data_IF_515523114727
#
_entry.id   IF_515523114727
#
_cell.length_a   1.000
_cell.length_b   1.000
_cell.length_c   1.000
_cell.angle_alpha   90.00
_cell.angle_beta   90.00
_cell.angle_gamma   90.00
#
_symmetry.space_group_name_H-M   'P 1'
#
loop_
_entity.id
_entity.type
_entity.pdbx_description
1 polymer ?
#
# COMPACT_ATOMS: atom_id res chain seq x y z
N UNK A 1 -2.23 -4.39 -57.68
CA UNK A 1 -1.10 -4.42 -57.29
C UNK A 1 -0.38 -3.00 -56.47
N UNK A 2 0.15 -3.20 -55.27
CA UNK A 2 0.58 -2.08 -54.33
C UNK A 2 -0.67 -1.64 -53.17
N UNK A 3 -0.40 -2.52 -52.04
CA UNK A 3 0.44 -2.31 -50.43
C UNK A 3 0.99 -1.51 -49.89
N UNK A 4 0.75 -1.24 -48.75
CA UNK A 4 1.19 -0.98 -47.53
C UNK A 4 1.88 0.40 -47.78
N UNK A 5 1.93 1.02 -46.85
CA UNK A 5 2.93 1.37 -45.70
C UNK A 5 2.17 2.36 -44.48
N UNK A 6 1.70 1.51 -43.84
CA UNK A 6 1.42 2.15 -42.18
C UNK A 6 2.19 2.02 -41.46
N UNK A 7 3.16 2.62 -40.78
CA UNK A 7 4.71 3.05 -40.14
C UNK A 7 3.89 2.39 -38.66
N UNK A 8 4.09 0.76 -38.43
CA UNK A 8 4.26 0.56 -37.02
C UNK A 8 5.49 0.51 -36.29
N UNK A 9 5.35 1.80 -35.51
CA UNK A 9 5.74 2.31 -34.52
C UNK A 9 5.44 1.11 -33.11
N UNK A 10 6.69 0.41 -32.99
CA UNK A 10 6.46 -0.93 -31.89
C UNK A 10 7.18 -0.03 -30.59
N UNK A 11 6.03 0.31 -29.77
CA UNK A 11 6.11 0.59 -28.41
C UNK A 11 6.07 -0.19 -27.86
N UNK A 12 7.60 -1.17 -27.42
CA UNK A 12 8.03 -1.98 -26.47
C UNK A 12 7.75 -1.55 -25.37
N UNK A 13 6.68 -1.76 -24.66
CA UNK A 13 6.36 -1.64 -23.14
C UNK A 13 6.98 -2.76 -22.65
N UNK A 14 7.94 -2.59 -21.40
CA UNK A 14 8.43 -3.90 -21.45
C UNK A 14 6.91 -4.54 -20.01
N UNK A 15 6.11 -5.57 -20.61
CA UNK A 15 4.92 -5.83 -19.51
C UNK A 15 5.81 -6.46 -18.31
N UNK A 16 5.73 -6.08 -17.09
CA UNK A 16 5.85 -6.33 -16.18
C UNK A 16 5.07 -7.65 -15.61
N UNK A 17 5.34 -8.43 -15.77
CA UNK A 17 3.76 -9.35 -15.64
C UNK A 17 3.81 -9.63 -13.69
N UNK A 18 2.90 -9.34 -13.39
CA UNK A 18 2.99 -8.98 -11.71
C UNK A 18 2.39 -10.55 -11.78
N UNK A 19 3.39 -11.11 -10.94
CA UNK A 19 3.25 -12.62 -10.46
C UNK A 19 2.64 -12.55 -8.90
N UNK A 20 1.47 -13.08 -8.93
CA UNK A 20 0.78 -13.14 -7.07
C UNK A 20 1.49 -13.96 -6.38
N UNK A 21 1.25 -13.60 -5.35
CA UNK A 21 1.98 -14.33 -4.33
C UNK A 21 1.26 -16.27 -4.33
N UNK A 22 -0.43 -16.05 -4.79
CA UNK A 22 -0.93 -17.23 -4.73
C UNK A 22 -0.43 -17.82 -6.49
N UNK A 23 -0.10 -17.27 -7.36
CA UNK A 23 0.81 -17.72 -8.36
C UNK A 23 1.29 -18.79 -8.47
N UNK A 24 2.81 -18.02 -7.46
CA UNK A 24 3.87 -18.03 -7.04
C UNK A 24 3.40 -19.86 -6.25
N UNK A 25 2.91 -19.92 -5.28
CA UNK A 25 2.51 -21.15 -4.63
C UNK A 25 1.94 -22.05 -5.46
N UNK A 26 0.77 -21.94 -6.52
CA UNK A 26 0.59 -22.46 -7.31
C UNK A 26 1.49 -23.11 -8.45
N UNK A 27 2.36 -22.11 -8.92
CA UNK A 27 3.47 -23.09 -9.67
C UNK A 27 4.48 -24.01 -9.03
N UNK A 28 4.80 -23.61 -7.63
CA UNK A 28 5.40 -24.29 -6.81
C UNK A 28 4.83 -25.47 -6.87
N UNK A 29 3.48 -25.77 -6.36
CA UNK A 29 3.18 -27.34 -6.32
C UNK A 29 2.80 -27.85 -8.20
N UNK A 30 2.95 -26.90 -9.40
CA UNK A 30 3.00 -27.78 -10.40
C UNK A 30 4.14 -28.12 -10.87
N UNK A 31 5.56 -27.61 -10.08
CA UNK A 31 6.48 -28.01 -10.94
C UNK A 31 7.31 -28.99 -9.61
N UNK A 32 6.23 -29.63 -9.09
CA UNK A 32 6.60 -30.60 -7.96
C UNK A 32 5.58 -32.34 -8.55
N UNK A 33 5.17 -31.62 -9.80
CA UNK A 33 4.29 -33.48 -9.41
C UNK A 33 4.91 -34.48 -10.26
N UNK A 34 5.24 -35.76 -9.79
CA UNK A 34 5.77 -36.76 -10.32
C UNK A 34 5.49 -37.04 -12.10
N UNK A 35 6.51 -36.25 -12.72
CA UNK A 35 5.77 -37.12 -14.20
C UNK A 35 6.93 -38.20 -14.58
N UNK A 36 5.98 -39.43 -14.80
CA UNK A 36 6.70 -40.85 -14.87
C UNK A 36 7.80 -40.88 -16.14
N UNK A 37 8.71 -41.76 -15.39
CA UNK A 37 9.79 -42.58 -16.09
C UNK A 37 10.56 -42.58 -17.04
N UNK A 38 10.58 -41.40 -17.86
CA UNK A 38 11.68 -41.35 -19.29
C UNK A 38 12.07 -39.95 -19.31
N UNK A 39 13.16 -39.62 -18.14
CA UNK A 39 13.71 -38.59 -18.10
C UNK A 39 14.66 -37.79 -19.04
N UNK A 40 14.90 -36.91 -20.04
CA UNK A 40 15.40 -36.37 -20.85
C UNK A 40 16.34 -35.04 -20.52
N UNK A 41 17.54 -35.35 -20.71
CA UNK A 41 18.85 -34.47 -19.78
C UNK A 41 18.36 -32.87 -20.22
N UNK A 42 17.60 -32.54 -21.23
CA UNK A 42 16.95 -31.37 -21.50
C UNK A 42 16.07 -30.36 -20.42
N UNK A 43 15.42 -31.36 -20.40
CA UNK A 43 14.52 -31.09 -19.04
C UNK A 43 14.57 -30.96 -17.92
N UNK A 44 15.59 -31.77 -17.35
CA UNK A 44 16.49 -31.39 -16.16
C UNK A 44 16.93 -29.98 -15.95
N UNK A 45 17.51 -29.30 -17.01
CA UNK A 45 18.50 -28.06 -17.27
C UNK A 45 17.44 -26.64 -16.99
N UNK A 46 16.27 -27.45 -17.65
CA UNK A 46 15.33 -26.31 -18.24
C UNK A 46 14.42 -26.32 -16.41
N UNK A 47 14.00 -27.21 -16.12
CA UNK A 47 13.20 -27.51 -14.54
C UNK A 47 14.24 -26.49 -13.56
N UNK A 48 15.85 -27.15 -13.31
CA UNK A 48 16.84 -26.35 -12.92
C UNK A 48 16.84 -24.59 -13.09
N UNK A 49 16.92 -24.23 -14.31
CA UNK A 49 16.45 -22.67 -14.59
C UNK A 49 15.14 -22.18 -14.09
N UNK A 50 14.24 -22.95 -13.98
CA UNK A 50 13.20 -22.32 -13.37
C UNK A 50 13.27 -22.16 -12.45
N UNK A 51 13.55 -23.25 -11.09
CA UNK A 51 14.10 -23.72 -9.79
C UNK A 51 14.65 -22.10 -9.35
N UNK A 52 15.87 -21.72 -10.55
CA UNK A 52 16.74 -20.54 -9.58
C UNK A 52 15.75 -19.46 -10.18
N UNK A 53 15.51 -19.20 -11.38
CA UNK A 53 14.69 -18.06 -11.58
C UNK A 53 13.26 -17.69 -10.61
N UNK A 54 12.73 -18.93 -9.73
CA UNK A 54 12.06 -18.79 -8.69
C UNK A 54 12.38 -18.56 -7.33
N UNK A 55 13.51 -19.45 -6.91
CA UNK A 55 14.39 -18.77 -5.82
C UNK A 55 14.91 -17.16 -5.83
N UNK A 56 15.20 -16.71 -7.05
CA UNK A 56 15.68 -15.35 -7.15
C UNK A 56 14.55 -14.61 -6.77
N UNK A 57 13.36 -14.84 -7.77
CA UNK A 57 11.95 -13.81 -7.18
C UNK A 57 11.96 -14.33 -5.61
N UNK A 58 11.65 -15.27 -5.34
CA UNK A 58 11.30 -15.33 -3.92
C UNK A 58 12.05 -14.44 -2.88
N UNK A 59 13.49 -14.47 -3.32
CA UNK A 59 14.27 -13.51 -2.32
C UNK A 59 14.31 -12.18 -2.78
N UNK A 60 14.22 -11.49 -4.12
CA UNK A 60 13.88 -10.41 -4.47
C UNK A 60 12.71 -9.57 -3.33
N UNK A 61 11.57 -10.71 -3.17
CA UNK A 61 10.13 -10.22 -2.84
C UNK A 61 10.49 -10.43 -1.29
N UNK A 62 10.92 -11.43 -0.38
CA UNK A 62 11.50 -11.24 0.79
C UNK A 62 12.46 -9.50 1.17
N UNK A 63 13.49 -9.36 -0.23
CA UNK A 63 14.28 -8.28 0.62
C UNK A 63 13.03 -7.02 0.28
N UNK A 64 12.55 -6.71 -0.61
CA UNK A 64 11.50 -5.56 -0.78
C UNK A 64 10.98 -5.42 0.35
N UNK A 65 10.37 -6.50 0.99
CA UNK A 65 9.24 -6.75 2.26
C UNK A 65 9.97 -6.32 3.14
N UNK A 66 11.46 -6.52 3.55
CA UNK A 66 12.38 -6.35 4.58
C UNK A 66 12.55 -4.66 4.23
N UNK A 67 12.73 -4.40 3.45
CA UNK A 67 13.17 -2.81 2.55
C UNK A 67 11.89 -1.61 3.55
N UNK A 68 10.52 -2.44 2.76
CA UNK A 68 9.60 -1.88 3.24
C UNK A 68 9.41 -1.48 5.04
N UNK A 69 9.30 -2.95 5.52
CA UNK A 69 9.41 -2.84 6.66
C UNK A 69 10.20 -1.89 7.65
N UNK A 70 11.74 -2.11 7.27
CA UNK A 70 12.57 -0.82 7.91
C UNK A 70 12.31 0.39 7.74
N UNK A 71 11.90 0.70 6.57
CA UNK A 71 11.47 2.35 6.57
C UNK A 71 10.16 2.41 6.94
N UNK A 72 9.07 1.97 7.02
CA UNK A 72 7.87 1.85 7.14
C UNK A 72 7.95 1.91 9.05
N UNK A 73 8.53 0.48 9.95
CA UNK A 73 8.57 1.37 11.08
C UNK A 73 9.76 1.85 11.46
N UNK A 74 10.53 2.13 10.97
CA UNK A 74 11.53 2.99 11.01
C UNK A 74 11.05 4.56 11.08
N UNK A 75 10.15 4.95 10.28
CA UNK A 75 9.58 6.41 10.06
C UNK A 75 8.29 6.51 11.31
N UNK A 76 7.88 5.58 11.65
CA UNK A 76 7.07 5.57 12.67
C UNK A 76 7.24 6.07 14.00
N UNK A 77 8.46 5.19 14.20
CA UNK A 77 9.14 5.03 15.68
C UNK A 77 9.85 6.28 15.56
N UNK A 78 10.61 7.02 14.30
CA UNK A 78 11.12 8.24 14.04
C UNK A 78 9.99 9.44 14.79
N UNK A 79 9.46 9.42 13.73
CA UNK A 79 8.06 11.00 13.87
C UNK A 79 7.68 10.53 14.75
N UNK A 80 7.50 9.75 15.84
CA UNK A 80 6.71 9.79 17.19
C UNK A 80 8.17 10.14 17.93
N UNK A 81 8.95 10.16 18.26
CA UNK A 81 10.36 10.39 18.60
C UNK A 81 10.58 11.84 18.35
N UNK A 82 10.68 12.27 17.17
CA UNK A 82 11.01 13.73 17.08
C UNK A 82 9.65 14.11 17.54
N UNK A 83 8.52 14.33 17.60
CA UNK A 83 7.03 14.68 17.49
C UNK A 83 7.48 15.40 19.16
N UNK A 84 7.53 14.38 19.58
CA UNK A 84 7.79 14.72 21.47
C UNK A 84 8.78 15.82 21.76
N UNK A 85 10.01 16.17 20.76
CA UNK A 85 10.61 17.32 20.80
C UNK A 85 10.28 18.62 20.26
N UNK A 86 10.09 18.45 18.78
CA UNK A 86 9.64 19.09 17.97
C UNK A 86 8.15 19.41 17.55
N UNK A 87 6.61 20.04 18.67
CA UNK A 87 5.69 19.72 18.56
C UNK A 87 4.89 20.86 17.37
N UNK A 88 5.53 20.53 16.15
CA UNK A 88 4.82 21.02 14.71
C UNK A 88 5.32 19.84 13.68
N UNK A 89 3.94 18.85 13.99
CA UNK A 89 3.93 17.73 13.05
C UNK A 89 3.68 17.88 11.68
N UNK A 90 2.19 18.92 11.56
CA UNK A 90 2.03 19.26 10.54
C UNK A 90 3.49 20.05 9.77
N UNK A 91 3.92 20.39 9.87
CA UNK A 91 4.76 21.59 9.47
C UNK A 91 6.16 20.36 9.03
N UNK A 92 6.28 19.56 10.14
CA UNK A 92 7.36 18.29 9.56
C UNK A 92 7.02 17.63 8.27
N UNK A 93 5.66 17.30 8.41
CA UNK A 93 4.83 16.49 7.38
C UNK A 93 5.08 17.42 5.70
N UNK A 94 4.68 18.77 6.11
CA UNK A 94 4.90 19.73 4.86
C UNK A 94 6.89 19.61 4.05
N UNK A 95 7.58 20.09 5.12
CA UNK A 95 8.90 19.63 5.07
C UNK A 95 9.37 18.14 4.26
N UNK A 96 8.72 17.41 4.47
CA UNK A 96 8.89 15.96 3.94
C UNK A 96 8.22 16.09 2.88
N UNK A 97 7.01 16.61 2.48
CA UNK A 97 6.39 16.61 1.15
C UNK A 97 7.32 17.45 -0.23
N UNK A 98 7.60 18.47 0.27
CA UNK A 98 8.95 18.86 -0.23
C UNK A 98 10.13 18.30 -0.58
N UNK A 99 10.51 18.04 0.47
CA UNK A 99 11.71 17.12 0.29
C UNK A 99 11.55 16.24 -0.96
N UNK A 100 10.35 15.31 -0.78
CA UNK A 100 9.81 14.30 -1.40
C UNK A 100 9.68 14.39 -2.56
N UNK A 101 9.46 15.79 -2.99
CA UNK A 101 9.08 16.04 -4.47
C UNK A 101 10.76 16.85 -5.41
N UNK A 102 11.52 17.16 -4.50
CA UNK A 102 12.66 17.53 -4.84
C UNK A 102 13.64 16.00 -4.86
N UNK A 103 13.44 15.19 -4.12
CA UNK A 103 14.67 14.07 -4.35
C UNK A 103 13.75 13.21 -5.67
N UNK A 104 11.83 13.40 -5.91
CA UNK A 104 11.26 12.42 -6.90
C UNK A 104 12.41 12.94 -7.91
N UNK A 105 12.03 14.53 -7.79
CA UNK A 105 12.39 15.40 -9.44
C UNK A 105 14.08 15.35 -10.08
N UNK A 106 14.54 15.41 -8.83
CA UNK A 106 15.98 14.98 -9.53
C UNK A 106 16.57 13.48 -9.61
N UNK A 107 15.31 12.60 -9.47
CA UNK A 107 15.54 10.93 -9.74
C UNK A 107 14.67 10.93 -11.47
N UNK A 108 13.90 11.84 -11.69
CA UNK A 108 13.42 11.68 -12.95
C UNK A 108 14.45 12.45 -13.54
N UNK A 109 15.31 13.18 -13.40
CA UNK A 109 16.18 13.74 -14.35
C UNK A 109 17.54 13.16 -14.39
N UNK A 110 17.79 12.18 -13.27
CA UNK A 110 18.39 11.35 -13.18
C UNK A 110 18.09 10.44 -14.61
N UNK A 111 16.92 9.76 -14.10
CA UNK A 111 16.57 8.72 -14.79
C UNK A 111 16.52 8.67 -16.70
N UNK A 112 15.82 10.38 -17.00
CA UNK A 112 15.89 10.90 -18.00
C UNK A 112 17.25 11.37 -18.52
N UNK A 113 18.31 11.40 -17.70
CA UNK A 113 19.77 11.44 -18.66
C UNK A 113 19.89 9.80 -18.72
N UNK A 114 20.12 9.12 -18.09
CA UNK A 114 20.61 7.80 -18.27
C UNK A 114 19.47 7.07 -19.21
N UNK A 115 18.55 7.30 -19.52
CA UNK A 115 17.62 6.45 -20.27
C UNK A 115 17.31 6.90 -21.58
N UNK A 116 17.46 8.05 -21.65
CA UNK A 116 16.86 9.01 -22.70
C UNK A 116 15.13 8.68 -22.94
N UNK A 117 14.61 8.31 -21.87
CA UNK A 117 13.04 7.77 -22.24
C UNK A 117 12.13 9.28 -21.92
N UNK A 118 11.05 10.04 -22.78
CA UNK A 118 10.80 10.91 -22.47
C UNK A 118 9.98 10.94 -20.71
N UNK A 119 10.05 12.07 -20.31
CA UNK A 119 9.09 11.93 -18.75
C UNK A 119 7.55 12.18 -19.12
N UNK A 120 7.03 11.61 -18.33
CA UNK A 120 5.54 11.78 -18.43
C UNK A 120 4.78 13.14 -17.51
N UNK A 121 4.22 13.81 -18.96
CA UNK A 121 3.24 15.09 -18.70
C UNK A 121 1.98 14.33 -18.46
N UNK A 122 1.41 14.96 -17.25
CA UNK A 122 -0.14 14.76 -17.02
C UNK A 122 -0.53 16.47 -17.89
N UNK A 123 -2.10 15.98 -18.17
CA UNK A 123 -2.77 17.22 -19.14
C UNK A 123 -2.97 17.84 -17.30
N UNK A 124 -3.33 19.28 -17.61
CA UNK A 124 -4.09 19.85 -16.69
C UNK A 124 -5.24 19.07 -16.09
N UNK A 125 -6.23 19.11 -16.75
CA UNK A 125 -7.50 18.25 -16.85
C UNK A 125 -7.46 17.18 -15.99
N UNK A 126 -6.23 16.44 -16.20
CA UNK A 126 -6.25 15.15 -15.66
C UNK A 126 -5.89 15.20 -14.20
N UNK A 127 -5.13 16.33 -14.37
CA UNK A 127 -3.54 16.80 -13.16
C UNK A 127 -5.00 17.21 -12.16
N UNK A 128 -5.75 17.83 -12.28
CA UNK A 128 -6.68 18.33 -11.18
C UNK A 128 -7.93 17.14 -11.12
N UNK A 129 -8.16 16.65 -12.10
CA UNK A 129 -9.73 16.07 -11.57
C UNK A 129 -8.83 14.57 -10.67
N UNK A 130 -8.08 13.99 -11.40
CA UNK A 130 -7.86 12.98 -10.34
C UNK A 130 -6.93 12.74 -9.50
N UNK A 131 -5.75 13.38 -9.62
CA UNK A 131 -4.43 13.75 -8.45
C UNK A 131 -4.95 14.42 -7.39
N UNK A 132 -5.46 15.63 -7.95
CA UNK A 132 -6.11 16.77 -6.95
C UNK A 132 -6.41 16.05 -5.43
N UNK A 133 -8.06 15.21 -5.92
CA UNK A 133 -8.44 14.87 -4.85
C UNK A 133 -7.89 13.76 -4.09
N UNK A 134 -7.04 13.02 -4.67
CA UNK A 134 -6.15 11.82 -4.08
C UNK A 134 -4.92 12.50 -3.20
N UNK A 135 -4.02 13.11 -3.63
CA UNK A 135 -3.17 14.07 -3.27
C UNK A 135 -3.59 14.55 -2.08
N UNK A 136 -4.76 15.33 -1.96
CA UNK A 136 -5.57 16.24 -0.94
C UNK A 136 -5.57 15.17 0.33
N UNK A 137 -6.33 14.16 0.04
CA UNK A 137 -7.04 13.25 1.01
C UNK A 137 -5.72 12.70 2.15
N UNK A 138 -4.70 12.41 0.78
CA UNK A 138 -3.24 11.72 1.54
C UNK A 138 -2.91 13.00 1.97
N UNK A 139 -2.18 14.19 2.36
CA UNK A 139 -1.59 14.53 2.79
C UNK A 139 -2.45 15.25 4.12
N UNK A 140 -4.11 14.88 4.39
CA UNK A 140 -4.42 15.51 5.21
C UNK A 140 -4.71 13.61 6.36
N UNK A 141 -4.76 12.58 5.36
CA UNK A 141 -4.26 11.88 6.44
C UNK A 141 -3.38 11.46 6.97
N UNK A 142 -2.04 11.92 6.59
CA UNK A 142 -0.41 11.78 7.01
C UNK A 142 -0.27 12.63 7.76
N UNK A 143 -0.96 14.40 7.90
CA UNK A 143 -0.72 15.71 8.35
C UNK A 143 -1.25 14.85 10.05
N UNK A 144 -2.66 14.58 10.06
CA UNK A 144 -3.54 14.18 11.18
C UNK A 144 -3.06 12.98 12.01
N UNK A 145 -2.67 11.92 11.27
CA UNK A 145 -1.60 10.97 11.44
C UNK A 145 -0.83 11.33 12.47
N UNK A 146 0.36 12.08 11.57
CA UNK A 146 1.73 12.53 12.40
C UNK A 146 1.15 13.83 14.02
N UNK A 147 0.03 14.56 13.75
CA UNK A 147 -0.27 15.29 14.80
C UNK A 147 -1.05 14.53 15.87
N UNK A 148 -1.24 12.94 15.47
CA UNK A 148 -1.97 12.27 17.04
C UNK A 148 -0.38 11.63 17.54
N UNK A 149 0.41 11.94 17.50
CA UNK A 149 1.79 11.53 18.07
C UNK A 149 2.08 12.51 18.85
N UNK A 150 1.54 13.39 18.80
CA UNK A 150 1.89 14.16 20.39
C UNK A 150 0.68 13.91 21.69
N UNK A 151 -0.34 13.23 21.17
CA UNK A 151 -1.08 12.88 22.72
C UNK A 151 -1.45 10.96 22.43
N UNK A 152 -1.02 10.36 22.05
CA UNK A 152 -1.29 9.01 21.58
C UNK A 152 0.16 8.13 21.49
N UNK A 153 -0.09 6.83 21.73
CA UNK A 153 0.98 5.47 21.65
C UNK A 153 1.11 5.32 20.61
N UNK A 154 1.98 4.75 20.33
CA UNK A 154 2.47 4.29 18.52
C UNK A 154 1.22 2.92 18.42
N UNK A 155 0.92 2.10 19.78
CA UNK A 155 -0.09 1.27 19.47
C UNK A 155 -1.27 1.57 19.60
N UNK A 156 -1.80 2.84 20.31
CA UNK A 156 -3.26 3.27 20.27
C UNK A 156 -3.55 3.72 18.51
N UNK A 157 -2.29 4.50 18.02
CA UNK A 157 -1.91 5.04 16.41
C UNK A 157 -2.50 3.78 15.71
N UNK A 158 -1.34 2.62 15.87
CA UNK A 158 -1.59 1.33 15.05
C UNK A 158 -3.11 0.99 15.23
N UNK A 159 -3.58 0.62 15.50
CA UNK A 159 -4.79 0.43 16.18
C UNK A 159 -5.99 0.74 15.66
N UNK A 160 -5.97 2.44 16.16
CA UNK A 160 -7.09 3.22 15.60
C UNK A 160 -7.22 3.55 14.05
N UNK A 161 -5.74 3.31 13.58
CA UNK A 161 -5.60 3.68 11.84
C UNK A 161 -5.99 2.43 11.30
N UNK A 162 -6.39 0.90 11.95
CA UNK A 162 -6.32 0.18 11.29
C UNK A 162 -8.07 0.16 10.44
N UNK A 163 -8.77 0.88 11.42
CA UNK A 163 -10.36 1.30 10.79
C UNK A 163 -10.68 1.85 9.30
N UNK A 164 -8.51 2.28 8.89
CA UNK A 164 -9.02 2.45 7.55
C UNK A 164 -9.63 1.29 6.48
N UNK A 165 -9.54 0.21 6.84
CA UNK A 165 -10.11 -0.93 6.14
C UNK A 165 -11.84 -1.17 5.95
N UNK A 166 -12.21 -0.56 6.98
CA UNK A 166 -13.86 -0.16 7.07
C UNK A 166 -14.33 1.02 6.43
N UNK A 167 -13.22 1.70 6.43
CA UNK A 167 -13.62 3.42 5.60
C UNK A 167 -13.75 3.01 4.31
N UNK A 168 -12.38 1.95 3.67
CA UNK A 168 -12.34 1.70 2.23
C UNK A 168 -13.25 0.78 2.00
N UNK A 169 -14.05 -0.25 2.89
CA UNK A 169 -14.77 -0.64 2.30
C UNK A 169 -16.55 0.08 2.18
N UNK A 170 -16.46 1.20 2.99
CA UNK A 170 -17.68 1.96 3.05
C UNK A 170 -17.64 3.18 1.60
N UNK A 171 -16.24 3.53 1.49
CA UNK A 171 -16.87 4.09 0.51
C UNK A 171 -16.47 3.03 -1.31
N UNK A 172 -15.61 1.77 -1.04
CA UNK A 172 -16.34 0.93 -2.16
C UNK A 172 -17.29 0.70 -2.53
N UNK A 173 -18.27 0.37 -1.03
CA UNK A 173 -19.69 0.27 -2.00
C UNK A 173 -20.23 1.63 -1.80
N UNK A 174 -20.35 3.04 -1.52
CA UNK A 174 -20.77 4.03 -2.08
C UNK A 174 -20.51 4.62 -3.24
N UNK A 175 -19.28 4.16 -3.43
CA UNK A 175 -18.61 4.07 -5.35
C UNK A 175 -18.82 3.18 -6.19
N UNK A 176 -19.62 2.21 -5.96
CA UNK A 176 -19.98 0.92 -6.74
C UNK A 176 -18.77 0.18 -6.97
N UNK A 177 -17.72 0.02 -6.11
CA UNK A 177 -16.69 -0.57 -6.83
C UNK A 177 -16.80 -2.04 -6.14
N UNK A 178 -16.87 -1.83 -4.82
CA UNK A 178 -17.58 -3.57 -4.49
C UNK A 178 -18.69 -3.70 -4.55
N UNK A 179 -19.48 -5.38 -4.42
CA UNK A 179 -20.78 -5.51 -4.72
C UNK A 179 -20.80 -6.20 -2.86
N UNK A 180 -22.12 -5.46 -2.58
CA UNK A 180 -22.36 -6.05 -1.05
C UNK A 180 -22.47 -7.58 -0.76
N UNK A 181 -21.70 -7.53 0.00
CA UNK A 181 -21.35 -9.01 0.45
C UNK A 181 -21.40 -9.07 2.33
N UNK A 182 -22.77 -9.90 2.97
CA UNK A 182 -22.87 -9.95 4.26
C UNK A 182 -21.42 -10.26 5.05
N UNK A 183 -20.71 -11.23 4.39
CA UNK A 183 -19.12 -11.18 5.26
C UNK A 183 -18.48 -10.13 5.21
N UNK A 184 -18.52 -9.11 4.46
CA UNK A 184 -17.54 -7.57 5.30
C UNK A 184 -18.49 -6.71 6.16
N UNK A 185 -19.97 -7.11 6.30
CA UNK A 185 -20.24 -6.51 7.71
C UNK A 185 -20.07 -7.53 9.00
N UNK A 186 -19.34 -8.87 8.58
CA UNK A 186 -18.61 -9.38 9.96
C UNK A 186 -17.38 -8.87 10.09
N UNK A 187 -16.66 -8.72 8.96
CA UNK A 187 -15.16 -7.77 9.01
C UNK A 187 -15.48 -6.83 10.38
N UNK A 188 -16.13 -5.77 9.70
CA UNK A 188 -15.86 -4.31 9.98
C UNK A 188 -16.43 -4.52 11.29
N UNK A 189 -17.60 -5.75 12.23
CA UNK A 189 -17.81 -5.86 13.47
C UNK A 189 -16.79 -6.34 13.92
N UNK A 190 -16.32 -7.15 13.54
CA UNK A 190 -14.64 -7.59 14.24
C UNK A 190 -13.59 -6.68 15.02
N UNK A 191 -13.55 -5.48 13.54
CA UNK A 191 -12.70 -4.39 13.53
C UNK A 191 -13.04 -3.43 14.31
N UNK A 192 -14.44 -3.34 14.50
CA UNK A 192 -15.01 -2.37 15.33
C UNK A 192 -14.64 -2.13 16.94
N UNK A 193 -15.11 -4.40 17.17
CA UNK A 193 -15.71 -4.04 18.46
C UNK A 193 -13.56 -4.72 18.74
N UNK A 194 -12.91 -5.02 18.16
CA UNK A 194 -11.69 -5.08 18.34
C UNK A 194 -11.17 -3.65 18.99
N UNK A 195 -11.49 -2.64 17.96
CA UNK A 195 -10.87 -1.39 18.58
C UNK A 195 -11.38 -0.96 19.69
N UNK A 196 -12.64 -1.39 19.64
CA UNK A 196 -13.45 -0.26 20.66
C UNK A 196 -12.89 -1.46 22.17
N UNK A 197 -12.79 -2.50 22.63
CA UNK A 197 -12.28 -3.13 23.55
C UNK A 197 -10.70 -2.75 23.71
N UNK A 198 -10.11 -2.91 22.84
CA UNK A 198 -8.33 -2.28 23.18
C UNK A 198 -8.28 -0.71 23.24
N UNK A 199 -9.34 0.22 23.62
CA UNK A 199 -9.66 1.58 24.02
C UNK A 199 -9.83 1.29 25.16
N UNK A 200 -10.95 0.54 26.14
CA UNK A 200 -12.03 0.76 26.60
C UNK A 200 -10.77 0.65 28.03
N UNK A 201 -11.49 1.28 28.91
CA UNK A 201 -10.28 1.58 29.80
C UNK A 201 -8.70 1.94 29.55
N UNK A 202 -8.20 2.21 28.63
CA UNK A 202 -6.74 2.40 28.48
C UNK A 202 -6.04 3.97 29.01
N UNK A 203 -5.20 3.13 29.82
CA UNK A 203 -4.60 4.29 30.56
C UNK A 203 -3.77 5.55 29.63
N UNK A 204 -3.36 5.24 28.24
CA UNK A 204 -2.78 5.90 27.47
C UNK A 204 -3.85 6.37 26.73
N UNK A 205 -5.11 6.56 26.46
CA UNK A 205 -5.96 7.23 26.08
C UNK A 205 -6.33 8.24 26.20
N UNK A 206 -6.20 9.10 24.87
CA UNK A 206 -6.45 10.64 25.16
C UNK A 206 -7.52 10.76 23.56
N UNK A 207 -8.61 11.29 23.86
CA UNK A 207 -9.63 11.61 22.83
C UNK A 207 -8.90 12.49 21.39
N UNK A 208 -8.42 13.53 21.85
CA UNK A 208 -8.24 14.50 20.81
C UNK A 208 -7.45 13.59 19.59
N UNK A 209 -6.39 12.99 20.21
CA UNK A 209 -5.17 11.83 19.44
C UNK A 209 -6.06 10.66 18.88
N UNK A 210 -7.30 10.16 19.70
CA UNK A 210 -8.05 8.97 19.13
C UNK A 210 -9.04 9.65 17.96
N UNK A 211 -9.43 10.65 17.71
CA UNK A 211 -10.52 11.64 17.19
C UNK A 211 -9.78 11.94 15.60
N UNK A 212 -8.39 12.56 15.90
CA UNK A 212 -7.35 12.66 14.84
C UNK A 212 -6.63 11.46 14.20
N UNK A 213 -6.33 10.55 14.76
CA UNK A 213 -6.42 9.41 13.57
C UNK A 213 -7.34 8.95 13.00
N UNK A 214 -9.07 8.73 14.07
CA UNK A 214 -10.08 8.35 13.24
C UNK A 214 -10.38 9.03 12.03
N UNK A 215 -10.54 10.73 11.76
CA UNK A 215 -10.61 11.48 10.77
C UNK A 215 -9.56 10.90 9.75
N UNK A 216 -8.05 10.75 10.38
CA UNK A 216 -6.83 10.26 9.43
C UNK A 216 -7.33 9.01 8.88
N UNK A 217 -8.12 7.96 9.34
CA UNK A 217 -8.78 6.67 8.99
C UNK A 217 -9.35 7.00 7.73
N UNK A 218 -10.54 7.90 8.52
CA UNK A 218 -11.58 8.21 7.08
C UNK A 218 -11.15 8.88 6.01
N UNK A 219 -10.29 9.48 5.99
CA UNK A 219 -9.08 10.00 4.71
C UNK A 219 -8.31 9.39 4.08
N UNK A 220 -7.71 8.26 4.54
CA UNK A 220 -6.89 7.44 4.24
C UNK A 220 -8.16 6.37 3.66
N UNK A 221 -9.16 5.93 3.62
CA UNK A 221 -10.31 5.28 3.50
C UNK A 221 -10.63 6.05 1.61
N UNK A 222 -10.95 7.16 2.04
CA UNK A 222 -11.34 7.86 0.89
C UNK A 222 -9.80 7.73 -0.56
N UNK A 223 -8.63 8.02 0.67
CA UNK A 223 -7.59 8.12 -0.34
C UNK A 223 -7.37 6.85 -1.55
N UNK A 224 -7.60 5.84 -0.72
CA UNK A 224 -7.38 4.68 -1.26
C UNK A 224 -8.22 4.26 -2.17
N UNK A 225 -9.37 4.60 -2.18
CA UNK A 225 -10.50 4.28 -2.71
C UNK A 225 -10.36 4.94 -3.87
N UNK A 226 -10.35 6.58 -3.78
CA UNK A 226 -9.82 7.37 -5.43
C UNK A 226 -8.92 6.98 -5.90
N UNK A 227 -7.65 6.51 -5.17
CA UNK A 227 -6.43 6.19 -5.81
C UNK A 227 -6.65 4.44 -6.82
N UNK A 228 -7.53 4.22 -5.93
CA UNK A 228 -7.94 2.84 -7.23
C UNK A 228 -8.99 2.85 -8.46
N UNK A 229 -9.96 4.28 -8.05
CA UNK A 229 -10.59 4.86 -9.57
C UNK A 229 -9.92 5.34 -10.56
N UNK A 230 -8.67 6.12 -10.17
CA UNK A 230 -7.81 6.58 -10.79
C UNK A 230 -7.04 5.50 -11.27
N UNK A 231 -6.39 4.37 -10.66
CA UNK A 231 -5.57 3.24 -11.42
C UNK A 231 -6.53 2.74 -12.33
N UNK A 232 -7.71 2.19 -12.15
CA UNK A 232 -8.35 1.54 -12.71
C UNK A 232 -8.51 2.02 -14.26
N UNK A 233 -8.36 3.90 -14.53
CA UNK A 233 -8.36 4.20 -16.09
C UNK A 233 -6.81 3.77 -16.50
N UNK A 234 -7.34 2.83 -17.38
CA UNK A 234 -5.91 2.36 -18.38
C UNK A 234 -4.77 3.49 -18.92
N UNK A 235 -4.86 4.89 -18.71
CA UNK A 235 -4.92 5.92 -19.48
C UNK A 235 -3.78 6.54 -19.29
N UNK A 236 -3.38 6.65 -18.42
CA UNK A 236 -2.21 8.02 -17.62
C UNK A 236 -0.65 7.20 -17.69
N UNK A 237 -0.31 6.37 -18.02
CA UNK A 237 1.40 6.02 -18.42
C UNK A 237 1.98 6.40 -17.39
N UNK A 238 1.37 6.52 -15.84
CA UNK A 238 2.06 6.16 -14.50
C UNK A 238 2.83 4.83 -14.19
N UNK A 239 3.42 4.37 -14.88
CA UNK A 239 4.47 3.28 -14.99
C UNK A 239 5.28 2.85 -13.83
N UNK A 240 6.11 4.35 -13.64
CA UNK A 240 7.02 4.29 -13.29
C UNK A 240 6.96 5.29 -11.49
N UNK A 241 6.87 4.70 -10.65
CA UNK A 241 6.43 4.76 -9.13
C UNK A 241 7.04 6.45 -8.82
N UNK A 242 8.23 6.99 -9.20
CA UNK A 242 9.18 7.92 -8.93
C UNK A 242 8.36 9.10 -9.82
N UNK A 243 7.72 9.20 -11.07
CA UNK A 243 6.40 9.53 -11.69
C UNK A 243 5.27 9.84 -10.89
N UNK A 244 4.74 8.78 -9.90
CA UNK A 244 4.02 8.70 -9.31
C UNK A 244 3.73 9.76 -7.61
N UNK A 245 4.77 9.86 -7.43
CA UNK A 245 5.70 10.19 -6.07
C UNK A 245 5.68 11.67 -6.64
N UNK A 246 6.11 12.06 -7.92
CA UNK A 246 6.70 13.65 -8.08
C UNK A 246 5.19 14.30 -8.49
N UNK A 247 4.16 13.58 -9.18
CA UNK A 247 3.25 14.06 -9.45
C UNK A 247 1.99 14.21 -8.39
N UNK A 248 2.00 13.80 -7.45
CA UNK A 248 1.20 13.66 -6.47
C UNK A 248 1.25 14.81 -5.41
N UNK A 249 2.91 15.04 -5.01
CA UNK A 249 3.26 15.93 -4.13
C UNK A 249 2.87 17.29 -3.86
N UNK A 250 2.51 18.11 -4.91
CA UNK A 250 2.48 19.14 -5.17
C UNK A 250 0.74 19.49 -4.77
N UNK A 251 0.02 18.22 -4.73
CA UNK A 251 -1.35 18.43 -4.39
C UNK A 251 -1.32 18.41 -2.88
N UNK A 252 -0.09 17.35 -2.44
CA UNK A 252 -0.20 17.30 -0.84
C UNK A 252 0.03 18.38 -0.27
N UNK A 253 0.90 19.26 -0.45
CA UNK A 253 1.77 20.82 -0.13
C UNK A 253 0.18 21.54 0.17
N UNK A 254 -0.12 21.44 -0.84
CA UNK A 254 -1.45 22.34 -1.42
C UNK A 254 -2.70 22.11 -0.56
N UNK A 255 -2.60 20.99 0.18
CA UNK A 255 -4.28 20.18 0.58
C UNK A 255 -4.11 20.47 2.00
N UNK A 256 -2.23 20.26 2.66
CA UNK A 256 -2.08 20.40 4.47
C UNK A 256 -1.85 21.41 4.62
N UNK A 257 -1.06 22.82 4.01
CA UNK A 257 -0.36 23.79 3.79
C UNK A 257 -1.80 24.67 4.58
N UNK A 258 -2.81 24.92 4.39
CA UNK A 258 -3.61 25.86 5.05
C UNK A 258 -3.89 25.50 6.47
N UNK A 259 -4.27 23.91 6.90
CA UNK A 259 -3.75 23.44 8.18
C UNK A 259 -2.90 23.92 8.90
N UNK A 260 -1.73 23.74 7.98
CA UNK A 260 -0.25 23.95 9.27
C UNK A 260 -0.44 25.25 9.38
N UNK A 261 -0.48 26.23 8.35
CA UNK A 261 -0.32 27.57 8.30
C UNK A 261 -1.30 28.47 9.67
N UNK A 262 -3.00 27.73 9.91
CA UNK A 262 -4.40 27.56 10.90
C UNK A 262 -3.60 27.68 12.43
N UNK A 263 -2.98 26.43 12.43
CA UNK A 263 -2.87 25.31 13.54
C UNK A 263 -1.25 25.76 14.33
N UNK A 264 -0.40 25.93 13.21
CA UNK A 264 1.20 25.73 14.30
C UNK A 264 1.90 26.69 13.35
N UNK A 265 1.12 27.79 11.98
CA UNK A 265 2.18 29.26 11.72
C UNK A 265 2.76 30.18 13.01
N UNK A 266 1.62 30.49 13.67
CA UNK A 266 1.74 31.40 14.65
C UNK A 266 3.66 30.97 15.85
N UNK A 267 3.08 29.71 16.18
CA UNK A 267 3.67 29.19 17.17
C UNK A 267 5.06 28.65 16.95
N UNK A 268 5.17 28.29 15.05
CA UNK A 268 6.50 27.93 14.90
C UNK A 268 7.49 29.60 14.56
N UNK A 269 6.80 30.67 14.02
CA UNK A 269 7.12 31.31 13.84
C UNK A 269 7.76 32.23 15.42
N UNK A 270 7.04 32.11 16.02
CA UNK A 270 7.94 32.58 17.45
C UNK A 270 8.80 31.56 18.12
N UNK A 271 8.98 30.39 17.82
CA UNK A 271 9.74 29.60 18.12
C UNK A 271 11.25 29.75 18.58
N UNK A 272 11.97 29.22 19.33
CA UNK A 272 13.62 29.52 19.39
C UNK A 272 14.30 28.39 18.43
N UNK A 273 13.67 27.47 18.50
CA UNK A 273 13.93 25.99 17.33
C UNK A 273 14.21 26.16 15.94
N UNK A 274 13.36 27.31 15.69
CA UNK A 274 13.37 27.45 13.77
C UNK A 274 13.77 29.00 13.99
N UNK A 275 12.93 30.11 13.89
CA UNK A 275 12.95 31.33 13.45
C UNK A 275 13.15 32.61 14.14
N UNK A 276 13.33 32.25 15.21
CA UNK A 276 13.96 33.37 16.67
C UNK A 276 15.08 32.05 16.89
N UNK A 277 15.71 31.55 16.31
CA UNK A 277 17.11 30.42 17.20
C UNK A 277 17.89 32.10 17.55
N UNK A 278 18.52 31.30 18.58
CA UNK A 278 20.17 32.14 19.60
C UNK A 278 21.13 31.77 19.17
N UNK A 279 21.02 30.10 18.84
CA UNK A 279 22.20 29.35 18.02
C UNK A 279 22.01 28.68 16.74
N UNK A 280 23.31 28.70 16.24
CA UNK A 280 22.77 28.77 14.33
C UNK A 280 22.90 26.70 14.49
N UNK A 281 23.68 26.67 15.27
CA UNK A 281 23.97 24.94 15.79
C UNK A 281 22.18 23.87 16.20
N UNK A 282 21.41 24.79 17.02
CA UNK A 282 20.32 24.23 16.78
C UNK A 282 19.39 24.42 16.16
N UNK A 283 19.25 25.58 15.00
CA UNK A 283 18.80 25.09 13.46
C UNK A 283 19.05 24.08 12.61
N UNK A 284 20.67 24.27 12.89
CA UNK A 284 20.89 23.06 11.83
C UNK A 284 20.84 21.58 12.06
N UNK A 285 20.43 21.45 13.39
CA UNK A 285 20.97 20.17 14.05
C UNK A 285 18.92 19.84 13.97
N UNK A 286 18.05 20.98 14.29
CA UNK A 286 16.69 20.52 13.88
C UNK A 286 16.15 20.25 12.12
N UNK A 287 16.81 21.36 11.49
CA UNK A 287 16.45 20.76 9.57
C UNK A 287 17.57 19.82 9.32
N UNK A 288 18.49 19.41 10.32
CA UNK A 288 19.31 17.77 9.73
C UNK A 288 18.31 16.79 10.39
N UNK A 289 17.58 16.68 11.62
CA UNK A 289 16.67 15.78 12.47
C UNK A 289 15.23 15.75 10.95
N UNK A 290 14.64 17.05 10.48
CA UNK A 290 13.74 16.86 9.65
C UNK A 290 14.22 16.38 8.32
N UNK A 291 15.59 16.60 7.86
CA UNK A 291 15.95 16.01 6.37
C UNK A 291 15.97 14.71 6.80
N UNK A 292 16.26 14.37 7.75
CA UNK A 292 17.00 12.30 7.84
C UNK A 292 15.12 11.97 7.72
N UNK A 293 14.29 13.00 8.55
CA UNK A 293 12.61 12.26 8.73
C UNK A 293 12.28 12.09 7.29
N UNK A 294 12.47 13.40 6.48
CA UNK A 294 11.91 13.71 5.20
C UNK A 294 12.50 12.18 4.40
N UNK A 295 13.78 11.84 4.12
CA UNK A 295 14.85 11.00 3.38
C UNK A 295 13.98 9.39 3.83
N UNK A 296 14.02 9.00 4.93
CA UNK A 296 13.17 8.09 5.78
C UNK A 296 11.61 7.75 5.16
N UNK A 297 11.28 8.99 5.09
CA UNK A 297 9.70 9.22 4.51
C UNK A 297 9.57 8.40 2.89
N UNK A 298 10.70 9.35 1.89
CA UNK A 298 11.12 8.96 0.52
C UNK A 298 11.33 7.52 0.63
N UNK A 299 12.05 7.07 1.39
CA UNK A 299 12.22 5.25 0.77
C UNK A 299 11.38 5.04 1.41
N UNK A 300 10.72 4.52 2.53
CA UNK A 300 9.41 4.34 2.85
C UNK A 300 8.48 4.35 2.01
N UNK A 301 8.06 5.22 1.11
CA UNK A 301 7.22 5.64 -0.24
C UNK A 301 7.58 4.98 -0.97
N UNK A 302 8.60 4.97 -1.83
CA UNK A 302 9.56 4.17 -2.83
C UNK A 302 9.45 2.62 -2.39
N UNK A 303 9.90 2.34 -1.32
CA UNK A 303 10.12 0.89 -1.41
C UNK A 303 8.69 -0.27 -0.96
N UNK A 304 7.11 1.04 -0.25
CA UNK A 304 6.12 0.74 -0.57
C UNK A 304 5.47 0.44 -2.42
N UNK A 305 6.03 1.51 -3.48
CA UNK A 305 5.72 1.09 -4.79
C UNK A 305 6.40 0.26 -5.03
N UNK A 306 7.87 -0.01 -5.09
CA UNK A 306 8.36 -1.27 -5.70
C UNK A 306 8.08 -2.00 -5.00
N UNK A 307 7.16 -2.64 -3.63
CA UNK A 307 6.38 -3.82 -3.47
C UNK A 307 5.45 -3.93 -4.16
N UNK A 308 4.73 -2.92 -4.62
CA UNK A 308 3.40 -3.11 -5.18
C UNK A 308 4.12 -3.49 -6.72
N UNK A 309 5.05 -2.81 -7.51
CA UNK A 309 5.31 -2.88 -9.07
C UNK A 309 6.02 -4.26 -9.11
N UNK A 310 6.40 -5.07 -8.62
CA UNK A 310 7.58 -5.99 -8.23
C UNK A 310 6.28 -7.56 -7.66
N UNK A 311 5.32 -7.18 -6.96
CA UNK A 311 4.43 -7.89 -6.59
C UNK A 311 3.06 -7.64 -6.61
N UNK A 312 1.99 -8.34 -6.21
CA UNK A 312 0.57 -7.82 -6.23
C UNK A 312 0.19 -6.91 -4.94
N UNK A 313 -0.75 -6.47 -5.55
CA UNK A 313 -1.77 -5.68 -4.31
C UNK A 313 -2.18 -6.56 -3.38
N UNK A 314 -2.23 -7.99 -3.42
CA UNK A 314 -2.48 -9.13 -2.28
C UNK A 314 -1.58 -8.63 -1.47
N UNK A 315 0.24 -9.16 -2.11
CA UNK A 315 1.23 -9.39 -0.98
C UNK A 315 1.42 -8.36 -0.65
N UNK A 316 1.25 -6.63 -1.14
CA UNK A 316 1.10 -5.37 -0.44
C UNK A 316 0.44 -5.65 1.09
N UNK A 317 -0.96 -5.65 0.69
CA UNK A 317 -2.14 -6.27 1.94
C UNK A 317 -1.20 -6.94 2.72
N UNK A 318 -0.97 -8.40 2.47
CA UNK A 318 -0.70 -9.43 3.58
C UNK A 318 0.80 -8.53 4.49
N UNK A 319 1.59 -8.18 3.75
CA UNK A 319 2.98 -7.65 4.11
C UNK A 319 2.31 -6.49 5.11
N UNK A 320 1.47 -5.67 5.13
CA UNK A 320 1.29 -4.72 5.33
C UNK A 320 0.76 -5.20 6.90
N UNK A 321 -0.29 -6.25 7.07
CA UNK A 321 -0.66 -7.11 8.01
C UNK A 321 0.34 -7.61 9.06
N UNK A 322 1.17 -7.89 8.63
CA UNK A 322 2.68 -8.60 8.96
C UNK A 322 3.48 -7.18 9.36
N UNK A 323 3.47 -6.47 9.29
CA UNK A 323 3.79 -5.02 9.96
C UNK A 323 3.75 -4.52 10.61
N UNK A 324 2.16 -4.47 10.33
CA UNK A 324 0.98 -3.65 11.86
C UNK A 324 1.53 -5.03 13.14
N UNK A 325 1.56 -6.02 12.99
CA UNK A 325 1.64 -7.23 13.93
C UNK A 325 3.32 -6.43 14.74
N UNK A 326 4.07 -6.38 13.73
CA UNK A 326 5.90 -6.30 14.29
C UNK A 326 5.78 -5.22 14.39
N UNK A 327 4.91 -3.75 14.06
CA UNK A 327 5.04 -2.71 14.88
C UNK A 327 4.44 -2.71 16.19
N UNK A 328 3.28 -3.31 16.17
CA UNK A 328 2.66 -3.41 17.63
C UNK A 328 3.55 -3.86 18.71
N UNK A 329 4.37 -5.01 18.39
CA UNK A 329 5.17 -5.74 19.21
C UNK A 329 6.15 -5.05 19.40
N UNK A 330 7.01 -3.97 19.06
CA UNK A 330 8.17 -3.26 18.97
C UNK A 330 7.44 -2.47 19.33
N UNK A 331 6.58 -1.82 19.69
CA UNK A 331 6.20 -0.23 20.46
C UNK A 331 5.79 -0.65 21.80
N UNK A 332 4.99 -1.67 22.62
CA UNK A 332 5.30 -2.67 23.40
C UNK A 332 6.71 -2.50 24.00
N UNK A 333 7.06 -3.41 23.38
CA UNK A 333 8.34 -3.64 24.08
C UNK A 333 9.73 -2.35 24.17
N UNK A 334 9.30 -1.24 23.07
CA UNK A 334 10.69 0.07 23.00
C UNK A 334 9.62 1.28 23.82
N UNK A 335 8.45 1.36 23.39
CA UNK A 335 7.73 2.49 24.02
C UNK A 335 7.30 2.19 25.86
N UNK A 336 7.31 0.68 26.17
CA UNK A 336 6.46 0.44 27.19
C UNK A 336 4.89 0.56 27.14
N UNK A 337 4.68 0.21 26.11
CA UNK A 337 3.23 1.03 26.77
C UNK A 337 2.36 -0.24 27.20
N UNK A 338 1.60 -0.16 28.46
CA UNK A 338 1.03 -0.66 29.27
C UNK A 338 0.08 -1.02 28.38
N UNK A 339 -0.25 -2.45 28.47
CA UNK A 339 -1.49 -3.13 27.60
C UNK A 339 -2.34 -4.07 29.16
N UNK A 340 -3.54 -3.33 29.34
CA UNK A 340 -4.50 -4.86 30.10
C UNK A 340 -4.41 -5.46 29.65
N UNK A 341 -5.31 -6.82 30.08
CA UNK A 341 -6.10 -8.13 29.29
C UNK A 341 -7.22 -7.53 28.50
N UNK A 342 -7.65 -6.97 28.84
CA UNK A 342 -8.76 -6.13 27.59
C UNK A 342 -8.22 -5.62 26.53
N UNK A 343 -7.14 -4.89 26.47
CA UNK A 343 -6.70 -4.16 25.73
C UNK A 343 -6.04 -5.47 24.72
N UNK A 344 -5.76 -6.14 25.30
CA UNK A 344 -5.20 -7.06 24.72
C UNK A 344 -5.78 -8.34 23.98
N UNK A 345 -6.99 -8.57 24.67
CA UNK A 345 -8.19 -9.12 23.58
C UNK A 345 -8.51 -8.58 22.46
N UNK A 346 -8.78 -7.12 22.70
CA UNK A 346 -8.92 -6.57 21.46
C UNK A 346 -8.30 -6.16 20.40
N UNK A 347 -7.03 -5.84 21.00
CA UNK A 347 -6.01 -6.42 19.83
C UNK A 347 -6.00 -7.62 19.14
N UNK A 348 -6.35 -8.65 19.66
CA UNK A 348 -6.51 -10.02 19.09
C UNK A 348 -7.47 -10.03 18.03
N UNK A 349 -8.29 -9.66 18.39
CA UNK A 349 -10.08 -9.30 17.42
C UNK A 349 -9.84 -8.71 16.67
N UNK A 350 -9.13 -7.62 16.68
CA UNK A 350 -8.78 -6.74 15.66
C UNK A 350 -8.04 -7.35 14.52
N UNK A 351 -6.99 -7.60 14.95
CA UNK A 351 -5.98 -8.74 14.07
C UNK A 351 -6.81 -9.73 12.86
N UNK A 352 -7.60 -10.55 13.87
CA UNK A 352 -8.42 -11.55 12.91
C UNK A 352 -9.15 -11.04 12.37
N UNK A 353 -10.07 -9.68 12.51
CA UNK A 353 -11.04 -9.04 11.41
C UNK A 353 -9.93 -8.43 10.48
N UNK A 354 -8.91 -8.04 10.67
CA UNK A 354 -7.63 -7.68 9.24
C UNK A 354 -7.14 -8.65 8.53
N UNK A 355 -7.04 -9.86 9.24
CA UNK A 355 -6.67 -11.09 8.53
C UNK A 355 -8.27 -11.85 7.80
N UNK A 356 -8.96 -11.74 8.61
CA UNK A 356 -10.19 -12.31 7.42
C UNK A 356 -10.66 -11.43 6.41
N UNK A 357 -10.85 -10.18 6.16
CA UNK A 357 -10.55 -9.17 5.18
C UNK A 357 -9.95 -9.54 3.99
N UNK A 358 -8.42 -9.77 4.44
CA UNK A 358 -7.44 -9.87 3.74
C UNK A 358 -7.73 -11.32 3.15
N UNK A 359 -7.93 -12.22 3.85
CA UNK A 359 -8.07 -13.62 2.91
C UNK A 359 -9.77 -13.66 2.04
N UNK A 360 -10.71 -12.73 2.52
CA UNK A 360 -11.85 -12.43 1.99
C UNK A 360 -11.35 -12.31 0.49
N UNK A 361 -10.76 -11.15 0.54
CA UNK A 361 -9.86 -10.26 -0.45
C UNK A 361 -9.27 -11.22 -1.45
N UNK A 362 -8.86 -12.21 -0.93
CA UNK A 362 -7.41 -13.17 -1.92
C UNK A 362 -8.32 -13.57 -2.78
N UNK A 363 -9.94 -14.57 -1.44
CA UNK A 363 -10.71 -15.47 -2.45
C UNK A 363 -11.32 -14.90 -3.78
N UNK A 364 -12.09 -13.27 -3.52
CA UNK A 364 -12.39 -12.98 -4.64
C UNK A 364 -11.57 -12.48 -5.36
N UNK A 365 -10.67 -12.45 -5.52
CA UNK A 365 -9.57 -12.01 -6.29
C UNK A 365 -8.71 -13.04 -7.56
N UNK A 366 -9.38 -14.25 -6.51
CA UNK A 366 -8.60 -15.56 -7.22
C UNK A 366 -10.26 -16.09 -7.98
N UNK A 367 -11.43 -16.17 -7.50
CA UNK A 367 -12.89 -15.75 -8.39
C UNK A 367 -13.15 -15.20 -9.74
N UNK A 368 -12.17 -13.33 -9.54
CA UNK A 368 -12.23 -13.13 -10.64
C UNK A 368 -11.68 -13.10 -11.65
N UNK A 369 -10.37 -14.13 -11.58
CA UNK A 369 -9.25 -14.56 -12.25
C UNK A 369 -9.99 -16.17 -13.14
N UNK A 370 -10.04 -16.88 -12.29
CA UNK A 370 -11.13 -18.07 -12.81
C UNK A 370 -12.08 -17.59 -13.73
N UNK A 371 -13.00 -16.76 -13.38
CA UNK A 371 -13.76 -16.48 -14.56
C UNK A 371 -13.81 -15.47 -15.80
N UNK A 372 -12.39 -14.51 -15.62
CA UNK A 372 -11.55 -14.18 -16.85
C UNK A 372 -11.35 -14.95 -17.80
N UNK A 373 -10.70 -16.11 -17.65
CA UNK A 373 -9.66 -17.30 -17.98
C UNK A 373 -11.30 -17.98 -18.60
N UNK A 374 -12.02 -18.18 -18.11
CA UNK A 374 -13.04 -19.28 -18.39
C UNK A 374 -13.87 -18.09 -19.68
N UNK A 375 -13.79 -17.17 -19.39
CA UNK A 375 -14.66 -16.53 -20.25
C UNK A 375 -13.36 -15.91 -21.72
N UNK A 376 -12.11 -16.18 -21.55
CA UNK A 376 -11.15 -15.98 -22.68
C UNK A 376 -10.87 -17.34 -23.23
N UNK A 377 -11.39 -18.49 -22.49
CA UNK A 377 -11.43 -19.98 -23.07
C UNK A 377 -12.95 -19.79 -23.97
N UNK A 378 -13.90 -19.27 -23.67
CA UNK A 378 -15.38 -19.56 -24.46
C UNK A 378 -15.01 -18.37 -25.87
N UNK A 379 -14.37 -17.03 -25.46
CA UNK A 379 -14.36 -16.45 -26.40
C UNK A 379 -13.18 -17.44 -27.60
N UNK A 380 -12.12 -17.56 -27.61
CA UNK A 380 -11.37 -18.65 -28.37
C UNK A 380 -11.81 -19.93 -29.20
N UNK A 381 -12.78 -20.62 -28.38
CA UNK A 381 -13.47 -21.58 -28.60
C UNK A 381 -14.71 -21.17 -29.75
N UNK A 382 -15.29 -19.79 -29.42
CA UNK A 382 -16.24 -19.22 -30.47
C UNK A 382 -15.61 -18.85 -31.71
N UNK A 383 -14.22 -18.06 -31.39
CA UNK A 383 -13.63 -17.72 -32.47
C UNK A 383 -12.70 -18.76 -33.47
N UNK A 384 -12.86 -20.38 -32.98
CA UNK A 384 -12.27 -21.33 -33.72
C UNK A 384 -13.38 -21.84 -34.29
N UNK A 385 -14.74 -21.25 -34.60
CA UNK A 385 -15.79 -22.26 -34.48
C UNK A 385 -15.88 -23.50 -34.29
N UNK A 386 -15.38 -24.06 -33.18
CA UNK A 386 -15.46 -24.74 -32.06
C UNK A 386 -16.79 -24.85 -30.96
N UNK A 387 -18.01 -24.64 -32.10
CA UNK A 387 -19.65 -25.21 -30.92
C UNK A 387 -18.80 -26.10 -30.18
N UNK A 388 -19.10 -25.64 -28.67
CA UNK A 388 -18.94 -26.46 -27.64
C UNK A 388 -20.07 -27.85 -27.85
N UNK A 389 -20.10 -28.70 -28.20
CA UNK A 389 -21.18 -29.60 -28.27
C UNK A 389 -21.46 -29.84 -26.88
N UNK A 390 -22.69 -29.59 -26.98
CA UNK A 390 -23.68 -29.02 -26.00
C UNK A 390 -24.19 -30.59 -24.57
N UNK A 391 -23.58 -31.07 -24.84
CA UNK A 391 -23.41 -32.93 -24.50
C UNK A 391 -22.72 -33.35 -23.69
N UNK A 392 -22.77 -32.32 -22.29
CA UNK A 392 -22.07 -32.64 -20.80
C UNK A 392 -22.64 -32.39 -19.92
N UNK A 393 -23.97 -31.95 -19.33
CA UNK A 393 -24.56 -31.74 -18.06
C UNK A 393 -23.70 -32.75 -16.94
N UNK A 394 -22.88 -32.39 -16.65
CA UNK A 394 -22.21 -32.61 -15.19
C UNK A 394 -20.64 -32.36 -14.95
N UNK A 395 -20.08 -31.48 -15.31
CA UNK A 395 -19.01 -31.01 -14.23
C UNK A 395 -18.90 -29.70 -13.00
N UNK A 396 -19.84 -30.21 -12.18
CA UNK A 396 -20.29 -29.22 -10.69
C UNK A 396 -20.01 -30.61 -9.90
N UNK A 397 -18.72 -30.36 -9.22
CA UNK A 397 -18.48 -30.78 -8.25
C UNK A 397 -17.60 -32.42 -8.56
N UNK A 398 -16.17 -32.12 -8.83
CA UNK A 398 -14.82 -32.94 -8.45
C UNK A 398 -13.94 -32.32 -8.05
N UNK A 399 -13.92 -31.87 -6.55
CA UNK A 399 -12.06 -31.31 -5.97
C UNK A 399 -12.67 -31.57 -4.85
N UNK A 400 -12.64 -32.49 -3.94
CA UNK A 400 -12.41 -32.90 -2.28
C UNK A 400 -12.05 -34.46 -2.97
N UNK A 401 -10.97 -34.90 -2.05
CA UNK A 401 -10.86 -36.52 -1.85
C UNK A 401 -11.22 -36.14 -0.37
N UNK A 402 -11.68 -36.67 0.03
CA UNK A 402 -12.68 -37.50 1.50
C UNK A 402 -11.67 -38.15 1.72
N UNK A 403 -10.98 -38.23 2.58
CA UNK A 403 -10.09 -39.04 3.54
C UNK A 403 -11.15 -39.62 4.71
N UNK A 404 -11.50 -40.71 4.75
CA UNK A 404 -12.07 -41.91 5.52
C UNK A 404 -11.92 -43.13 5.17
N UNK A 405 -10.95 -43.77 5.28
CA UNK A 405 -10.76 -44.50 6.76
C UNK A 405 -9.80 -44.76 7.96
#
# INVERSE_FOLDING_TARGET
>A
MKRRRESSQSSSHSSYRQTSFLSLIKHFNTCCYPCPEKYDPKMKKMDSFCTVRLILTFMKTIGLVCLYYCFSIGITFYQKWFIKDFHFPLTVVICHLVVKFMLSGMLRCLYHIFTGRQRVVLDWPTYFKQLAPTGIASALDIGLSNWSFEFITISLYTMTKSTCIIFILGFSLLFGLEKKRYSLIIVVALIAAGLFMFTYQSTQFNLDGFLLVLSASFLAGLRWTLAQMVVQRKEMGLGNPVDMIYHVQPWMVVGLLPLAVIFEGIPIATTEKVFRYKEVSAVLSTLGYILLGSVLAFFMELSEYLLLLFTSSLTLSIAGVFKEVCTLYLAVKFTGDHMTTVNFIGLVVCLIGITLHVILKAVDSDVVEKEKEHQGWQQLLDRNGLDADNDEEDVLYETTPITRM
#
